data_IF_003230230258
#
_entry.id   IF_003230230258
#
_cell.length_a   1.000
_cell.length_b   1.000
_cell.length_c   1.000
_cell.angle_alpha   90.00
_cell.angle_beta   90.00
_cell.angle_gamma   90.00
#
_symmetry.space_group_name_H-M   'P 1'
#
loop_
_entity.id
_entity.type
_entity.pdbx_description
1 polymer ?
#
# COMPACT_ATOMS: atom_id res chain seq x y z
N UNK A 1 13.75 -2.79 -10.25
CA UNK A 1 15.01 -2.30 -10.91
C UNK A 1 16.27 -2.35 -10.23
N UNK A 2 17.30 -2.78 -10.51
CA UNK A 2 18.60 -2.53 -9.82
C UNK A 2 18.87 -0.54 -9.84
N UNK A 3 19.45 -0.37 -9.17
CA UNK A 3 20.30 1.08 -8.56
C UNK A 3 21.05 1.27 -10.37
N UNK A 4 21.19 2.43 -10.68
CA UNK A 4 22.12 2.82 -11.53
C UNK A 4 23.77 2.83 -10.94
N UNK A 5 23.95 3.22 -9.13
CA UNK A 5 25.13 3.68 -8.59
C UNK A 5 24.35 3.04 -6.99
N UNK A 6 25.11 3.20 -6.09
CA UNK A 6 25.13 2.63 -4.64
C UNK A 6 24.18 1.15 -4.44
N UNK A 7 23.84 1.48 -2.95
CA UNK A 7 23.31 0.01 -2.35
C UNK A 7 22.21 0.59 -1.92
N UNK A 8 21.34 0.02 -1.74
CA UNK A 8 20.00 -0.07 -1.08
C UNK A 8 19.90 -0.70 -0.19
N UNK A 9 19.57 -0.54 1.22
CA UNK A 9 19.61 -1.66 3.00
C UNK A 9 18.14 -1.42 3.04
N UNK A 10 17.16 -2.83 3.29
CA UNK A 10 16.35 -2.61 4.32
C UNK A 10 16.04 -2.91 5.43
N UNK A 11 16.28 -2.35 6.74
CA UNK A 11 16.39 -2.90 7.72
C UNK A 11 17.72 -3.54 8.17
N UNK A 12 18.50 -2.89 7.41
CA UNK A 12 19.96 -3.33 7.76
C UNK A 12 20.26 -4.57 6.68
N UNK A 13 19.56 -4.98 5.42
CA UNK A 13 19.52 -6.30 4.64
C UNK A 13 19.30 -5.87 3.21
N UNK A 14 19.62 -7.10 2.59
CA UNK A 14 19.10 -6.74 1.02
C UNK A 14 17.66 -7.11 0.52
N UNK A 15 17.24 -6.17 -0.40
CA UNK A 15 15.85 -6.78 -0.92
C UNK A 15 15.59 -8.66 -0.73
N UNK A 16 16.53 -8.74 -1.14
CA UNK A 16 16.15 -10.67 -1.24
C UNK A 16 15.99 -11.27 -0.04
N UNK A 17 16.66 -10.41 1.07
CA UNK A 17 16.31 -11.20 2.27
C UNK A 17 15.03 -10.84 2.99
N UNK A 18 14.20 -10.06 2.85
CA UNK A 18 12.95 -8.79 3.18
C UNK A 18 12.11 -9.15 2.19
N UNK A 19 12.60 -9.30 1.12
CA UNK A 19 11.19 -9.23 0.37
C UNK A 19 9.92 -9.38 0.42
N UNK A 20 9.99 -10.58 1.01
CA UNK A 20 8.54 -11.33 2.39
C UNK A 20 7.91 -10.27 3.20
N UNK A 21 8.75 -9.48 3.27
CA UNK A 21 8.02 -8.51 5.02
C UNK A 21 7.59 -7.42 3.78
N UNK A 22 7.97 -6.90 2.76
CA UNK A 22 7.23 -6.18 1.97
C UNK A 22 6.44 -6.06 1.15
N UNK A 23 5.10 -5.66 1.43
CA UNK A 23 4.21 -5.38 0.49
C UNK A 23 4.27 -3.85 -0.14
N UNK A 24 3.42 -4.25 -1.59
CA UNK A 24 3.22 -3.23 -2.53
C UNK A 24 2.06 -3.15 -3.18
N UNK A 25 1.50 -1.99 -2.84
CA UNK A 25 0.21 -1.36 -3.39
C UNK A 25 0.43 -0.85 -4.81
N UNK A 26 -0.42 -0.82 -6.27
CA UNK A 26 0.07 0.05 -6.88
C UNK A 26 -0.91 1.03 -6.89
N UNK A 27 -0.71 2.06 -8.08
CA UNK A 27 -1.62 2.90 -8.42
C UNK A 27 -2.45 1.86 -9.44
N UNK A 28 -3.90 1.79 -9.15
CA UNK A 28 -4.63 1.32 -9.26
C UNK A 28 -5.07 1.31 -11.37
N UNK A 29 -4.77 2.65 -11.92
CA UNK A 29 -4.76 2.98 -13.25
C UNK A 29 -3.89 2.22 -13.53
N UNK A 30 -2.59 1.92 -13.27
CA UNK A 30 -1.38 0.97 -14.12
C UNK A 30 -2.06 -0.29 -13.69
N UNK A 31 -2.36 -0.87 -13.65
CA UNK A 31 -2.71 -2.27 -12.97
C UNK A 31 -4.24 -2.91 -14.35
N UNK A 32 -3.86 -3.80 -14.98
CA UNK A 32 -4.67 -4.52 -16.22
C UNK A 32 -5.91 -5.35 -15.53
N UNK A 33 -6.98 -4.95 -15.56
CA UNK A 33 -8.40 -5.36 -14.80
C UNK A 33 -8.98 -6.77 -15.46
N UNK A 34 -8.67 -6.72 -16.79
CA UNK A 34 -9.14 -7.60 -17.53
C UNK A 34 -8.69 -9.31 -17.60
N UNK A 35 -8.46 -8.98 -16.50
CA UNK A 35 -8.40 -10.91 -16.11
C UNK A 35 -9.15 -11.34 -15.11
N UNK A 36 -9.51 -12.19 -16.06
CA UNK A 36 -11.24 -13.36 -14.89
C UNK A 36 -10.56 -13.52 -13.57
N UNK A 37 -10.43 -13.46 -12.63
CA UNK A 37 -10.29 -13.64 -11.59
C UNK A 37 -11.51 -12.99 -10.90
N UNK A 38 -11.57 -13.85 -9.27
CA UNK A 38 -12.30 -13.28 -8.63
C UNK A 38 -11.73 -12.29 -7.30
N UNK A 39 -12.57 -11.28 -6.24
CA UNK A 39 -12.09 -10.63 -5.31
C UNK A 39 -11.91 -11.19 -4.65
N UNK A 40 -12.06 -12.38 -3.60
CA UNK A 40 -11.24 -13.23 -2.98
C UNK A 40 -9.59 -14.06 -3.88
N UNK A 41 -9.54 -14.50 -5.04
CA UNK A 41 -8.59 -14.82 -5.53
C UNK A 41 -7.41 -13.93 -5.56
N UNK A 42 -7.69 -12.96 -5.64
CA UNK A 42 -6.85 -11.20 -5.67
C UNK A 42 -6.25 -11.24 -4.31
N UNK A 43 -7.55 -11.44 -3.02
CA UNK A 43 -6.61 -11.17 -2.16
C UNK A 43 -5.95 -12.58 -1.74
N UNK A 44 -5.81 -13.71 -1.86
CA UNK A 44 -5.51 -14.66 -1.31
C UNK A 44 -4.34 -14.77 -1.96
N UNK A 45 -3.86 -14.53 -3.58
CA UNK A 45 -2.57 -13.94 -3.83
C UNK A 45 -1.51 -13.41 -2.91
N UNK A 46 -2.06 -12.60 -2.01
CA UNK A 46 -1.04 -11.90 -0.63
C UNK A 46 -0.91 -13.13 0.12
N UNK A 47 -1.78 -14.15 0.15
CA UNK A 47 -0.83 -15.19 0.99
C UNK A 47 0.40 -16.17 0.24
N UNK A 48 0.35 -15.76 -0.93
CA UNK A 48 1.30 -16.76 -1.63
C UNK A 48 3.05 -16.05 -1.10
N UNK A 49 3.02 -15.14 -0.72
CA UNK A 49 4.66 -14.55 -0.24
C UNK A 49 5.15 -15.69 1.41
N UNK A 50 4.11 -16.08 1.60
CA UNK A 50 4.17 -16.48 3.24
C UNK A 50 3.97 -18.70 2.81
N UNK A 51 3.17 -18.76 1.99
CA UNK A 51 3.63 -20.12 1.35
C UNK A 51 4.86 -21.02 0.77
N UNK A 52 5.11 -22.02 0.97
CA UNK A 52 6.72 -22.16 0.26
C UNK A 52 6.07 -22.91 -1.45
N UNK A 53 6.70 -23.23 -2.19
CA UNK A 53 6.92 -23.54 -3.83
C UNK A 53 6.12 -24.27 -3.94
N UNK A 54 5.52 -25.06 -3.32
CA UNK A 54 4.98 -26.36 -3.25
C UNK A 54 3.65 -26.60 -2.35
N UNK A 55 3.05 -25.49 -1.75
CA UNK A 55 1.98 -25.52 -0.75
C UNK A 55 1.04 -24.80 -1.82
N UNK A 56 -0.46 -25.59 -1.41
CA UNK A 56 -1.70 -25.10 -2.01
C UNK A 56 -2.36 -24.30 -0.71
N UNK A 57 -2.62 -23.29 -1.44
CA UNK A 57 -3.81 -22.34 -0.31
C UNK A 57 -4.75 -23.24 0.29
N UNK A 58 -4.97 -23.68 1.28
CA UNK A 58 -5.79 -24.30 2.30
C UNK A 58 -6.95 -23.62 2.62
N UNK A 59 -8.07 -24.05 3.68
CA UNK A 59 -8.82 -23.40 4.08
C UNK A 59 -8.37 -21.96 4.88
N UNK A 60 -7.61 -22.34 5.68
CA UNK A 60 -7.02 -20.99 6.79
C UNK A 60 -6.62 -19.64 5.82
N UNK A 61 -5.93 -20.24 5.12
CA UNK A 61 -5.36 -19.14 4.02
C UNK A 61 -6.70 -18.52 3.65
N UNK A 62 -7.60 -18.98 2.84
CA UNK A 62 -9.26 -18.14 2.40
C UNK A 62 -9.45 -17.73 3.42
N UNK A 63 -9.83 -17.87 4.62
CA UNK A 63 -10.23 -17.41 5.76
C UNK A 63 -9.49 -16.44 6.13
N UNK A 64 -8.31 -16.04 6.40
CA UNK A 64 -7.11 -15.08 5.98
C UNK A 64 -7.88 -13.66 4.93
N UNK A 65 -7.88 -14.00 3.82
CA UNK A 65 -8.12 -13.20 3.19
C UNK A 65 -9.31 -12.90 3.32
N UNK A 66 -10.76 -13.19 3.35
CA UNK A 66 -12.02 -13.07 3.92
C UNK A 66 -11.82 -12.19 5.66
N UNK A 67 -11.08 -12.28 6.15
CA UNK A 67 -11.08 -11.16 7.03
C UNK A 67 -10.39 -10.01 7.02
N UNK A 68 -9.07 -10.00 5.80
CA UNK A 68 -8.49 -8.95 5.18
C UNK A 68 -9.99 -7.91 4.38
N UNK A 69 -10.40 -9.02 3.70
CA UNK A 69 -12.08 -8.23 2.84
C UNK A 69 -13.04 -7.87 4.04
N UNK A 70 -13.33 -8.18 4.84
CA UNK A 70 -13.58 -7.33 5.98
C UNK A 70 -13.61 -6.00 6.93
N UNK A 71 -11.57 -6.07 6.84
CA UNK A 71 -11.44 -5.26 7.58
C UNK A 71 -11.99 -3.67 6.26
N UNK A 72 -11.47 -4.09 4.99
CA UNK A 72 -11.92 -3.25 3.70
C UNK A 72 -13.41 -3.11 3.31
N UNK A 73 -14.46 -3.62 4.49
CA UNK A 73 -16.13 -3.68 3.87
C UNK A 73 -16.12 -4.16 2.57
N UNK A 74 -15.45 -5.23 1.93
CA UNK A 74 -15.63 -5.67 0.74
C UNK A 74 -15.87 -7.40 0.70
N UNK A 75 -16.45 -8.16 1.73
CA UNK A 75 -16.96 -9.28 2.05
C UNK A 75 -17.86 -9.55 1.10
N UNK A 76 -18.55 -8.35 0.83
CA UNK A 76 -20.06 -8.73 0.44
C UNK A 76 -19.68 -9.32 -1.53
N UNK A 77 -18.53 -8.73 -1.84
CA UNK A 77 -18.21 -8.66 -2.95
C UNK A 77 -17.29 -10.07 -3.86
N UNK A 78 -17.07 -10.79 -2.23
CA UNK A 78 -15.51 -11.80 -2.10
C UNK A 78 -15.65 -12.70 -3.40
N UNK A 79 -16.94 -12.96 -4.42
CA UNK A 79 -17.19 -14.08 -5.22
C UNK A 79 -17.39 -13.26 -6.56
N UNK A 80 -16.89 -11.71 -6.86
CA UNK A 80 -17.68 -11.06 -7.68
C UNK A 80 -16.06 -10.91 -8.86
N UNK A 81 -16.58 -10.90 -10.21
CA UNK A 81 -15.34 -10.35 -11.03
C UNK A 81 -14.57 -9.45 -10.04
N UNK A 82 -13.31 -9.04 -10.27
CA UNK A 82 -12.35 -8.12 -10.26
C UNK A 82 -12.38 -6.48 -11.23
N UNK A 83 -13.01 -7.07 -12.17
CA UNK A 83 -13.38 -6.32 -13.50
C UNK A 83 -14.48 -5.63 -13.53
N UNK A 84 -15.76 -6.02 -12.53
CA UNK A 84 -16.81 -5.43 -12.45
C UNK A 84 -16.93 -4.41 -11.28
N UNK A 85 -15.87 -4.16 -10.61
CA UNK A 85 -15.44 -3.32 -9.08
C UNK A 85 -15.36 -2.18 -9.90
N UNK A 86 -16.06 -0.96 -8.81
CA UNK A 86 -15.13 0.77 -8.91
C UNK A 86 -14.03 0.88 -8.66
N UNK A 87 -13.76 1.65 -8.90
CA UNK A 87 -12.14 2.63 -8.84
C UNK A 87 -11.59 2.12 -7.52
N UNK A 88 -12.29 3.03 -6.54
CA UNK A 88 -12.93 2.63 -4.67
C UNK A 88 -12.84 1.49 -4.35
N UNK A 89 -13.54 0.24 -4.88
CA UNK A 89 -13.61 -1.23 -4.68
C UNK A 89 -12.13 -1.52 -4.71
N UNK A 90 -11.71 -1.86 -6.32
CA UNK A 90 -10.50 -2.14 -6.47
C UNK A 90 -9.34 -1.43 -5.71
N UNK A 91 -9.04 -0.19 -5.21
CA UNK A 91 -8.47 -0.16 -4.68
C UNK A 91 -8.05 -0.40 -3.17
N UNK A 92 -9.53 -0.60 -2.19
CA UNK A 92 -9.76 -1.56 -1.21
C UNK A 92 -9.42 -3.38 -1.29
N UNK A 93 -9.91 -3.84 -2.27
CA UNK A 93 -9.08 -5.01 -2.84
C UNK A 93 -7.44 -5.13 -2.63
N UNK A 94 -6.86 -4.15 -3.30
CA UNK A 94 -5.37 -4.19 -3.26
C UNK A 94 -4.91 -4.06 -2.36
N UNK A 95 -5.37 -3.26 -1.51
CA UNK A 95 -5.02 -2.90 0.23
C UNK A 95 -5.06 -4.03 0.95
N UNK A 96 -6.83 -5.01 1.16
CA UNK A 96 -7.21 -5.88 1.39
C UNK A 96 -6.52 -7.21 1.49
N UNK A 97 -5.63 -7.52 0.17
CA UNK A 97 -4.32 -8.58 -0.63
C UNK A 97 -2.78 -7.90 0.33
N UNK A 98 -2.59 -6.90 0.34
CA UNK A 98 -1.44 -6.48 1.19
C UNK A 98 -1.64 -7.11 3.05
N UNK A 99 -2.76 -6.54 3.02
CA UNK A 99 -3.81 -6.97 4.75
C UNK A 99 -3.29 -8.64 4.61
N UNK A 100 -3.20 -9.15 3.88
CA UNK A 100 -3.51 -10.63 3.69
C UNK A 100 -2.10 -11.34 3.77
N UNK A 101 -1.25 -10.24 2.96
CA UNK A 101 0.13 -10.75 3.16
C UNK A 101 0.58 -10.68 4.35
N UNK A 102 0.10 -9.72 5.55
CA UNK A 102 0.95 -9.48 6.97
C UNK A 102 2.63 -9.06 6.61
N UNK A 103 2.50 -7.92 6.20
CA UNK A 103 4.29 -7.45 6.10
C UNK A 103 4.28 -6.45 7.10
N UNK A 104 5.50 -6.44 7.45
CA UNK A 104 6.15 -5.30 8.72
C UNK A 104 6.36 -3.89 7.53
N UNK A 105 6.21 -3.74 6.13
CA UNK A 105 6.63 -2.35 5.68
C UNK A 105 5.49 -2.75 4.23
N UNK A 106 4.71 -1.48 3.98
CA UNK A 106 3.96 -1.28 3.16
C UNK A 106 4.30 -0.08 1.67
N UNK A 107 4.65 -0.46 0.92
CA UNK A 107 4.48 0.57 -0.31
C UNK A 107 3.72 0.58 -0.70
N UNK A 108 2.74 2.06 -0.73
CA UNK A 108 1.56 2.34 -1.17
C UNK A 108 1.52 3.48 -2.20
N UNK A 109 1.24 3.27 -3.79
CA UNK A 109 1.52 4.42 -4.53
C UNK A 109 -0.22 5.04 -4.94
N UNK A 110 0.31 6.32 -4.35
CA UNK A 110 -1.15 6.79 -4.65
C UNK A 110 -2.36 6.38 -3.94
N UNK A 111 -2.05 5.75 -2.55
CA UNK A 111 -3.44 5.14 -2.30
C UNK A 111 -4.92 5.46 -1.99
N UNK A 112 -4.71 6.81 -2.15
CA UNK A 112 -6.15 7.92 -1.81
C UNK A 112 -6.56 8.30 -3.07
N UNK A 113 -5.60 8.07 -4.40
CA UNK A 113 -5.76 9.13 -5.41
C UNK A 113 -7.58 8.44 -5.95
N UNK A 114 -8.19 9.44 -6.29
CA UNK A 114 -9.94 8.96 -7.31
C UNK A 114 -10.69 7.90 -6.16
N UNK A 115 -10.25 8.45 -4.95
CA UNK A 115 -11.43 7.56 -4.15
C UNK A 115 -12.14 8.69 -3.41
N UNK A 116 -13.55 7.92 -2.96
CA UNK A 116 -14.67 8.59 -2.47
C UNK A 116 -14.32 8.96 -0.83
N UNK A 117 -14.64 9.94 0.05
CA UNK A 117 -14.17 10.58 1.62
C UNK A 117 -14.53 8.90 2.16
N UNK A 118 -15.55 8.29 1.74
CA UNK A 118 -16.12 7.20 2.63
C UNK A 118 -15.00 6.22 2.49
N UNK A 119 -14.12 5.73 1.45
CA UNK A 119 -13.16 4.67 0.87
C UNK A 119 -12.11 5.43 1.95
N UNK A 120 -11.77 6.85 0.97
CA UNK A 120 -10.26 7.57 2.26
C UNK A 120 -10.14 7.35 3.80
N UNK A 121 -11.28 7.35 4.53
CA UNK A 121 -11.36 7.14 5.75
C UNK A 121 -11.41 5.60 6.23
N UNK A 122 -11.78 4.42 5.57
CA UNK A 122 -11.46 3.57 5.36
C UNK A 122 -9.88 3.05 5.58
N UNK A 123 -9.15 3.44 4.35
CA UNK A 123 -7.98 3.54 4.01
C UNK A 123 -6.93 3.94 5.46
N UNK A 124 -7.28 5.18 5.42
CA UNK A 124 -6.76 6.37 6.91
C UNK A 124 -6.71 5.08 8.07
N UNK A 125 -8.02 4.85 8.43
CA UNK A 125 -8.17 4.05 9.48
C UNK A 125 -7.04 2.83 9.82
N UNK A 126 -7.17 2.28 8.44
CA UNK A 126 -6.12 0.48 8.45
C UNK A 126 -4.95 0.90 8.10
N UNK A 127 -4.46 2.48 7.72
CA UNK A 127 -2.79 2.75 7.82
C UNK A 127 -2.64 3.24 9.40
N UNK A 128 -3.63 3.75 9.95
CA UNK A 128 -3.39 3.96 11.64
C UNK A 128 -3.26 2.55 11.84
N UNK A 129 -4.00 1.35 12.33
CA UNK A 129 -3.87 0.32 12.78
C UNK A 129 -2.46 -0.19 12.13
N UNK A 130 -1.80 -0.20 11.10
CA UNK A 130 -0.83 -0.81 10.74
C UNK A 130 0.52 0.09 11.85
N UNK A 131 0.26 1.45 11.55
CA UNK A 131 1.30 2.35 12.66
C UNK A 131 1.01 1.34 14.19
N UNK A 132 -0.09 1.06 14.62
CA UNK A 132 -0.24 0.57 16.05
C UNK A 132 0.12 -0.69 16.14
N UNK A 133 0.25 -1.32 15.09
CA UNK A 133 0.64 -2.81 15.30
C UNK A 133 2.43 -2.67 14.72
N UNK A 134 2.98 -1.67 15.10
CA UNK A 134 4.36 -1.30 14.47
C UNK A 134 5.22 -1.34 13.42
N UNK A 135 3.87 -1.48 12.08
CA UNK A 135 4.49 -1.32 10.95
C UNK A 135 4.54 -0.75 10.61
N UNK A 136 5.24 -0.25 9.32
CA UNK A 136 6.09 1.10 8.30
C UNK A 136 5.58 1.22 7.11
N UNK A 137 4.75 2.32 6.68
CA UNK A 137 3.91 2.67 6.11
C UNK A 137 5.00 3.62 5.04
N UNK A 138 5.16 3.37 3.72
CA UNK A 138 5.44 4.43 2.84
C UNK A 138 4.44 4.87 1.99
N UNK A 139 4.17 6.27 1.97
CA UNK A 139 3.22 6.60 0.39
C UNK A 139 3.55 7.44 -0.43
N UNK A 140 3.73 7.16 -1.78
CA UNK A 140 3.31 8.64 -2.60
C UNK A 140 2.43 9.33 -2.49
N UNK A 141 2.16 10.77 -2.32
CA UNK A 141 0.85 11.55 -1.67
C UNK A 141 1.02 12.49 -2.50
N UNK A 142 0.06 13.03 -2.96
CA UNK A 142 -0.09 14.49 -3.75
C UNK A 142 -0.78 15.67 -3.21
N UNK A 143 -1.71 15.08 -2.14
CA UNK A 143 -2.68 16.14 -1.93
C UNK A 143 -1.97 16.92 -0.56
N UNK A 144 -1.28 17.75 -0.51
CA UNK A 144 -0.50 18.70 0.32
C UNK A 144 -1.66 19.11 1.32
N UNK A 145 -2.63 19.23 1.33
CA UNK A 145 -3.50 19.88 2.45
C UNK A 145 -3.44 18.81 3.59
N UNK A 146 -3.70 17.11 2.94
CA UNK A 146 -4.03 16.34 3.83
C UNK A 146 -2.50 15.65 4.32
N UNK A 147 -1.68 15.90 4.00
CA UNK A 147 -0.18 15.59 4.29
C UNK A 147 -0.06 15.26 5.91
N UNK A 148 -0.33 16.84 6.67
CA UNK A 148 0.64 17.21 8.19
C UNK A 148 -0.83 15.75 8.76
N UNK A 149 -2.01 15.99 8.23
CA UNK A 149 -3.02 14.56 9.32
C UNK A 149 -2.73 13.27 9.50
N UNK A 150 -2.40 12.99 7.98
CA UNK A 150 -2.36 11.21 7.33
C UNK A 150 -0.74 10.79 8.04
N UNK A 151 0.23 11.87 7.82
CA UNK A 151 2.17 11.58 7.92
C UNK A 151 2.38 11.78 9.28
N UNK A 152 3.21 11.44 9.40
CA UNK A 152 4.55 11.45 10.46
C UNK A 152 5.13 12.21 9.79
N UNK A 153 5.98 11.58 9.22
CA UNK A 153 7.04 12.05 8.17
C UNK A 153 7.15 12.41 6.60
N UNK A 154 8.44 12.99 6.57
CA UNK A 154 7.75 13.49 4.66
C UNK A 154 9.34 13.19 4.22
N UNK A 155 9.10 12.96 3.02
CA UNK A 155 10.46 12.71 1.96
C UNK A 155 9.91 13.57 0.81
N UNK A 156 10.81 14.59 0.71
CA UNK A 156 10.38 15.57 -0.23
C UNK A 156 12.26 15.37 -1.30
N UNK A 157 11.44 15.28 -3.37
CA UNK A 157 12.05 14.98 -3.61
C UNK A 157 11.88 15.70 -5.14
N UNK A 158 12.84 16.11 -5.23
CA UNK A 158 12.43 16.97 -6.71
C UNK A 158 14.29 16.37 -7.53
N UNK A 159 14.49 15.47 -8.14
CA UNK A 159 15.52 15.14 -8.70
C UNK A 159 16.85 14.97 -7.48
N UNK A 160 16.61 15.24 -6.52
CA UNK A 160 17.45 15.53 -5.68
C UNK A 160 16.62 14.86 -4.17
N UNK A 161 17.22 14.53 -2.91
CA UNK A 161 16.49 14.36 -2.03
C UNK A 161 16.70 16.32 -1.52
N UNK A 162 15.35 16.68 -1.37
CA UNK A 162 15.19 18.35 -1.06
C UNK A 162 15.41 18.09 0.80
N UNK A 163 14.01 17.73 1.38
CA UNK A 163 14.10 17.49 2.73
C UNK A 163 13.66 16.19 3.07
N UNK A 164 14.18 15.65 4.28
CA UNK A 164 12.88 14.44 5.57
C UNK A 164 13.35 14.44 6.52
N UNK A 165 12.36 14.53 7.76
CA UNK A 165 12.10 15.05 8.81
C UNK A 165 10.66 14.00 8.94
N UNK A 166 10.25 14.50 10.12
CA UNK A 166 8.88 14.83 10.79
C UNK A 166 8.12 15.97 9.90
N UNK A 167 6.92 15.45 9.75
CA UNK A 167 6.36 16.55 9.21
C UNK A 167 5.78 18.01 9.35
N UNK A 168 5.63 18.10 10.73
CA UNK A 168 5.55 19.47 10.89
C UNK A 168 7.33 20.47 11.45
N UNK A 169 8.02 20.02 11.00
CA UNK A 169 9.13 20.27 10.98
C UNK A 169 9.75 20.41 9.83
N UNK A 170 9.49 19.88 8.76
CA UNK A 170 10.08 19.29 7.04
C UNK A 170 8.99 20.10 6.34
N UNK A 171 7.45 20.00 6.36
CA UNK A 171 6.81 20.66 5.26
C UNK A 171 6.70 21.93 5.75
N UNK A 172 7.50 22.88 5.46
CA UNK A 172 7.35 24.10 5.22
C UNK A 172 7.91 24.99 4.31
N UNK A 173 7.07 26.50 3.73
CA UNK A 173 7.18 26.69 2.63
C UNK A 173 8.15 26.90 1.50
N UNK A 174 9.49 26.84 2.40
CA UNK A 174 11.12 26.65 2.33
C UNK A 174 11.06 25.61 1.33
N UNK A 175 11.06 24.45 1.63
CA UNK A 175 10.92 23.06 1.32
C UNK A 175 10.15 22.43 0.14
N UNK A 176 8.62 23.15 0.40
CA UNK A 176 7.80 23.25 -0.55
C UNK A 176 8.10 23.30 -2.26
N UNK A 177 8.19 24.85 -2.11
CA UNK A 177 8.64 25.82 -3.45
C UNK A 177 10.31 25.48 -3.35
N UNK A 178 10.95 24.83 -2.68
CA UNK A 178 12.16 23.61 -3.59
C UNK A 178 11.99 22.71 -3.89
N UNK A 179 10.49 21.87 -3.94
CA UNK A 179 10.00 20.92 -4.35
C UNK A 179 9.51 20.81 -5.33
N UNK A 180 8.27 21.86 -5.62
CA UNK A 180 7.39 22.54 -6.61
C UNK A 180 7.20 22.94 -7.28
N UNK A 181 8.04 24.22 -6.64
CA UNK A 181 8.55 25.52 -7.77
C UNK A 181 9.38 25.33 -8.72
N UNK A 182 9.29 26.13 -9.60
CA UNK A 182 9.52 25.76 -10.82
C UNK A 182 11.48 26.43 -10.98
#
# INVERSE_FOLDING_TARGET
MKPISGKVSIMGKSYKEVYKQIAYIPQTTTVNWNFPTTVIDVVTMGRYAGLGLFKRVNASEKEKALEALKKMKMEDFASRQISELSGGQKQRVFIARAIAQNALIYFMDEPLAGVDKKTENIIIETMREFKKEGKTIIAVHHDLNTLCEYFDHVIMVNKQLIASGRTEETFVKENIDATYGE
#
